data_IF_817062583094
#
_entry.id   IF_817062583094
#
_cell.length_a   1.000
_cell.length_b   1.000
_cell.length_c   1.000
_cell.angle_alpha   90.00
_cell.angle_beta   90.00
_cell.angle_gamma   90.00
#
_symmetry.space_group_name_H-M   'P 1'
#
loop_
_entity.id
_entity.type
_entity.pdbx_description
1 polymer ?
#
# COMPACT_ATOMS: atom_id res chain seq x y z
N UNK A 1 -30.40 7.12 -22.48
CA UNK A 1 -28.97 6.19 -22.51
C UNK A 1 -27.97 7.08 -22.16
N UNK A 2 -27.18 7.17 -20.41
CA UNK A 2 -25.94 7.55 -20.29
C UNK A 2 -24.95 7.03 -20.31
N UNK A 3 -23.85 7.80 -20.55
CA UNK A 3 -22.21 6.93 -20.84
C UNK A 3 -21.94 6.20 -19.26
N UNK A 4 -21.34 5.39 -19.26
CA UNK A 4 -20.53 4.88 -18.02
C UNK A 4 -19.62 5.78 -17.49
N UNK A 5 -20.03 6.86 -16.51
CA UNK A 5 -19.47 7.30 -16.10
C UNK A 5 -17.85 6.68 -15.53
N UNK A 6 -16.93 7.38 -16.21
CA UNK A 6 -15.55 7.53 -15.83
C UNK A 6 -15.32 7.76 -13.91
N UNK A 7 -15.15 6.29 -13.58
CA UNK A 7 -15.15 6.22 -12.35
C UNK A 7 -14.03 7.14 -11.24
N UNK A 8 -14.76 8.41 -10.51
CA UNK A 8 -14.41 9.69 -9.77
C UNK A 8 -12.71 9.13 -9.98
N UNK A 9 -11.99 10.26 -11.13
CA UNK A 9 -11.27 11.29 -10.54
C UNK A 9 -11.24 11.86 -9.15
N UNK A 10 -10.56 11.12 -7.59
CA UNK A 10 -10.46 11.55 -6.48
C UNK A 10 -9.73 13.26 -6.74
N UNK A 11 -10.63 13.96 -6.26
CA UNK A 11 -10.64 15.68 -6.13
C UNK A 11 -9.70 15.64 -5.53
N UNK A 12 -8.22 16.16 -5.44
CA UNK A 12 -7.32 16.32 -4.53
C UNK A 12 -7.30 17.27 -3.34
N UNK A 13 -6.69 16.98 -2.55
CA UNK A 13 -7.46 17.63 -1.00
C UNK A 13 -8.45 17.19 -0.78
N UNK A 14 -9.25 16.02 -1.09
CA UNK A 14 -10.26 15.22 -0.63
C UNK A 14 -10.53 14.08 -0.06
N UNK A 15 -10.85 13.66 1.09
CA UNK A 15 -10.56 12.21 1.37
C UNK A 15 -10.81 10.83 0.58
N UNK A 16 -10.12 9.85 0.41
CA UNK A 16 -10.45 8.82 -0.24
C UNK A 16 -11.81 8.55 0.38
N UNK A 17 -12.35 7.75 -0.97
CA UNK A 17 -13.83 7.05 -0.73
C UNK A 17 -13.49 5.60 0.14
N UNK A 18 -14.77 5.79 1.18
CA UNK A 18 -14.91 4.39 2.16
C UNK A 18 -14.75 3.45 1.56
N UNK A 19 -15.41 3.37 0.18
CA UNK A 19 -15.76 1.76 -0.59
C UNK A 19 -15.61 2.26 -1.45
N UNK A 20 -14.84 1.46 -2.20
CA UNK A 20 -14.22 1.30 -3.57
C UNK A 20 -13.43 2.40 -3.83
N UNK A 21 -12.10 2.28 -2.79
CA UNK A 21 -11.31 3.33 -3.00
C UNK A 21 -9.91 3.42 -4.27
N UNK A 22 -9.76 4.47 -4.92
CA UNK A 22 -8.89 3.93 -6.10
C UNK A 22 -7.74 3.45 -5.85
N UNK A 23 -7.54 2.33 -6.43
CA UNK A 23 -5.96 1.61 -6.68
C UNK A 23 -4.72 2.68 -6.63
N UNK A 24 -3.68 2.42 -6.32
CA UNK A 24 -2.62 3.05 -6.96
C UNK A 24 -2.05 2.98 -7.82
N UNK A 25 -1.51 3.79 -9.07
CA UNK A 25 -1.37 3.52 -10.13
C UNK A 25 -0.23 2.84 -10.76
N UNK A 26 0.55 2.66 -10.00
CA UNK A 26 2.04 2.61 -10.01
C UNK A 26 2.14 1.02 -9.21
N UNK A 27 3.37 -0.11 -9.96
CA UNK A 27 3.18 -1.51 -8.69
C UNK A 27 4.12 -0.51 -8.00
N UNK A 28 3.62 -1.40 -6.65
CA UNK A 28 4.27 -1.49 -5.59
C UNK A 28 4.59 -2.61 -5.02
N UNK A 29 5.80 -3.03 -4.75
CA UNK A 29 6.82 -3.63 -4.33
C UNK A 29 7.17 -2.80 -2.62
N UNK A 30 7.30 -4.45 -2.03
CA UNK A 30 7.06 -4.58 -0.13
C UNK A 30 8.13 -5.38 -0.29
N UNK A 31 9.26 -5.03 0.96
CA UNK A 31 10.25 -5.78 1.34
C UNK A 31 10.75 -5.55 2.49
N UNK A 32 11.03 -6.61 3.46
CA UNK A 32 10.88 -7.21 4.72
C UNK A 32 12.37 -8.13 4.80
N UNK A 33 13.20 -7.25 5.57
CA UNK A 33 15.14 -7.38 5.74
C UNK A 33 15.22 -7.91 4.13
N UNK A 34 14.99 -6.96 3.16
CA UNK A 34 15.16 -6.87 1.88
C UNK A 34 14.87 -8.18 0.84
N UNK A 35 14.23 -9.21 1.72
CA UNK A 35 13.52 -10.25 0.63
C UNK A 35 12.08 -9.91 0.58
N UNK A 36 11.22 -10.12 -0.85
CA UNK A 36 10.39 -9.23 -1.38
C UNK A 36 9.28 -10.47 -0.30
N UNK A 37 7.66 -9.28 0.25
CA UNK A 37 6.66 -10.09 0.57
C UNK A 37 5.50 -9.41 -0.31
N UNK A 38 4.38 -10.76 -0.12
CA UNK A 38 2.92 -10.08 -1.29
C UNK A 38 2.55 -9.17 -0.75
N UNK A 39 2.28 -8.11 -1.76
CA UNK A 39 1.35 -6.91 -1.66
C UNK A 39 -0.17 -7.30 -2.04
N UNK A 40 -0.78 -7.17 -0.85
CA UNK A 40 -2.04 -8.30 -1.16
C UNK A 40 -3.15 -6.84 -1.68
N UNK A 41 -2.77 -5.89 -1.23
CA UNK A 41 -3.75 -4.37 -2.23
C UNK A 41 -2.98 -2.94 -1.71
N UNK A 42 -2.91 -2.20 -2.99
CA UNK A 42 -2.20 -1.12 -2.32
C UNK A 42 -3.18 -0.01 -3.36
N UNK A 43 -3.78 1.08 -1.89
CA UNK A 43 -5.12 2.13 -2.78
C UNK A 43 -4.80 3.51 -2.16
N UNK A 44 -5.50 3.89 -2.36
CA UNK A 44 -5.72 5.35 -1.61
C UNK A 44 -6.26 4.82 -0.37
N UNK A 45 -5.75 5.26 1.00
CA UNK A 45 -6.37 4.95 2.17
C UNK A 45 -7.71 5.37 2.88
N UNK A 46 -8.44 4.25 2.85
CA UNK A 46 -10.32 5.37 2.87
C UNK A 46 -10.42 6.13 4.13
N UNK A 47 -11.17 7.13 3.66
CA UNK A 47 -11.21 8.79 4.93
C UNK A 47 -10.16 9.30 4.88
N UNK A 48 -8.94 9.01 4.39
CA UNK A 48 -7.69 10.07 4.75
C UNK A 48 -7.64 11.02 2.98
N UNK A 49 -6.87 12.16 3.30
CA UNK A 49 -5.92 12.64 2.38
C UNK A 49 -5.23 12.57 2.21
N UNK A 50 -4.63 12.39 0.88
CA UNK A 50 -3.29 12.26 0.43
C UNK A 50 -2.29 10.54 0.98
N UNK A 51 -2.68 10.13 1.94
CA UNK A 51 -2.36 8.96 1.97
C UNK A 51 -2.74 7.75 1.23
N UNK A 52 -1.72 6.47 1.52
CA UNK A 52 -1.93 5.24 0.61
C UNK A 52 -1.59 4.13 2.05
N UNK A 53 -3.11 2.94 1.91
CA UNK A 53 -2.98 2.25 2.38
C UNK A 53 -2.33 1.07 1.42
N UNK A 54 -1.17 0.28 2.23
CA UNK A 54 -0.69 -0.99 1.59
C UNK A 54 -0.85 -2.17 2.28
N UNK A 55 -1.57 -2.93 1.97
CA UNK A 55 -1.25 -4.53 2.75
C UNK A 55 -0.40 -5.55 2.78
N UNK A 56 0.20 -6.17 2.95
CA UNK A 56 1.39 -6.96 2.64
C UNK A 56 1.09 -8.01 3.43
N UNK A 57 1.19 -9.21 3.25
CA UNK A 57 1.06 -10.64 3.57
C UNK A 57 2.99 -10.90 3.99
N UNK A 58 2.95 -11.29 5.41
CA UNK A 58 3.87 -11.43 6.31
C UNK A 58 3.89 -12.86 5.87
N UNK A 59 5.18 -13.42 5.72
CA UNK A 59 5.21 -14.89 5.50
C UNK A 59 5.15 -15.89 6.72
N UNK A 60 4.50 -17.09 7.00
CA UNK A 60 4.54 -17.93 8.35
C UNK A 60 5.72 -18.14 8.61
N UNK A 61 6.61 -18.31 8.17
CA UNK A 61 8.17 -18.97 8.79
C UNK A 61 9.18 -17.26 8.55
N UNK A 62 8.99 -16.27 9.76
CA UNK A 62 9.30 -15.20 9.86
C UNK A 62 10.16 -15.67 11.07
N UNK A 63 11.42 -14.57 10.90
CA UNK A 63 12.09 -15.13 12.57
C UNK A 63 11.15 -13.45 13.17
N UNK A 64 10.78 -14.27 14.42
CA UNK A 64 10.58 -12.86 15.34
C UNK A 64 11.59 -12.20 16.00
N UNK A 65 10.54 -10.78 15.99
CA UNK A 65 11.82 -9.42 16.68
C UNK A 65 11.62 -8.58 15.41
N UNK A 66 12.45 -7.54 15.65
CA UNK A 66 12.81 -6.32 14.47
C UNK A 66 13.12 -7.06 13.47
N UNK A 67 12.35 -6.37 12.16
CA UNK A 67 12.52 -6.69 11.07
C UNK A 67 12.73 -5.22 10.30
N UNK A 68 13.25 -4.93 9.55
CA UNK A 68 13.13 -3.81 8.27
C UNK A 68 12.35 -3.84 7.57
N UNK A 69 11.22 -2.89 7.22
CA UNK A 69 10.28 -2.72 6.56
C UNK A 69 10.64 -1.23 5.30
N UNK A 70 10.67 -1.46 4.15
CA UNK A 70 10.64 -0.52 2.93
C UNK A 70 9.68 -1.11 1.46
N UNK A 71 9.34 0.12 1.32
CA UNK A 71 8.75 -0.25 -0.18
C UNK A 71 9.14 0.67 -1.24
N UNK A 72 8.89 0.59 -2.35
CA UNK A 72 9.44 0.34 -3.70
C UNK A 72 8.48 0.80 -5.01
N UNK A 73 8.56 1.64 -5.32
CA UNK A 73 7.36 1.92 -6.85
C UNK A 73 8.56 2.98 -7.73
N UNK A 74 8.24 2.56 -9.24
CA UNK A 74 8.86 2.86 -9.97
C UNK A 74 10.31 3.36 -9.94
N UNK A 75 10.86 2.21 -8.60
CA UNK A 75 12.76 2.29 -8.61
C UNK A 75 12.67 3.26 -7.68
N UNK A 76 11.81 4.10 -7.01
CA UNK A 76 11.76 4.88 -5.99
C UNK A 76 11.48 4.42 -4.64
N UNK A 77 12.56 4.35 -3.85
CA UNK A 77 12.29 3.31 -2.44
C UNK A 77 12.04 4.12 -1.31
N UNK A 78 11.06 3.82 -0.83
CA UNK A 78 10.61 4.60 0.79
C UNK A 78 11.70 4.96 1.42
N UNK A 79 11.70 5.72 2.76
CA UNK A 79 12.19 5.40 3.97
C UNK A 79 12.07 3.56 4.41
N UNK A 80 13.59 3.38 5.49
CA UNK A 80 13.27 2.10 5.96
C UNK A 80 12.81 2.75 7.22
N UNK A 81 11.81 1.41 7.34
CA UNK A 81 11.47 1.54 9.27
C UNK A 81 11.44 -0.06 9.81
N UNK A 82 11.91 0.01 11.25
CA UNK A 82 11.97 -1.00 11.69
C UNK A 82 10.22 -1.14 12.70
N UNK A 83 10.02 -2.72 11.86
CA UNK A 83 8.48 -3.30 12.91
C UNK A 83 8.95 -4.35 13.23
N UNK A 84 8.00 -4.87 14.48
CA UNK A 84 8.57 -5.91 15.54
C UNK A 84 6.98 -7.26 15.03
N UNK A 85 8.56 -8.06 14.67
CA UNK A 85 7.46 -9.10 14.20
C UNK A 85 7.12 -10.54 15.45
N UNK A 86 5.87 -10.83 15.55
CA UNK A 86 5.46 -11.60 16.02
C UNK A 86 5.08 -12.81 15.41
N UNK A 87 4.57 -14.19 16.03
CA UNK A 87 3.99 -15.39 14.82
C UNK A 87 2.86 -15.51 15.49
#
# INVERSE_FOLDING_TARGET
MRPPSCSRRTATGLPAPLENSPAVAVPVQAFLDGSPVEVTRAILAPGYVGMYLVEIRVPAIVNSGPAELYLEAEGQQSNRVRVYLEP
#
